data_IF_246602475517
#
_entry.id   IF_246602475517
#
_cell.length_a   1.000
_cell.length_b   1.000
_cell.length_c   1.000
_cell.angle_alpha   90.00
_cell.angle_beta   90.00
_cell.angle_gamma   90.00
#
_symmetry.space_group_name_H-M   'P 1'
#
loop_
_entity.id
_entity.type
_entity.pdbx_description
1 polymer ?
#
# COMPACT_ATOMS: atom_id res chain seq x y z
N UNK A 1 -19.49 9.96 19.92
CA UNK A 1 -20.33 8.86 20.00
C UNK A 1 -20.21 8.08 18.61
N UNK A 2 -19.88 9.12 17.30
CA UNK A 2 -20.15 8.37 15.87
C UNK A 2 -19.12 8.28 15.61
N UNK A 3 -17.91 7.53 16.32
CA UNK A 3 -16.38 7.30 15.80
C UNK A 3 -16.62 5.81 15.72
N UNK A 4 -17.09 4.83 17.33
CA UNK A 4 -17.29 3.69 17.47
C UNK A 4 -18.03 2.88 16.18
N UNK A 5 -19.64 3.24 15.96
CA UNK A 5 -20.74 3.06 14.99
C UNK A 5 -20.01 3.38 13.63
N UNK A 6 -19.53 4.33 13.25
CA UNK A 6 -18.81 4.24 12.05
C UNK A 6 -17.44 3.46 12.21
N UNK A 7 -17.20 3.24 12.88
CA UNK A 7 -15.99 1.97 12.51
C UNK A 7 -16.81 0.57 12.23
N UNK A 8 -17.62 0.48 12.85
CA UNK A 8 -18.57 -0.91 13.02
C UNK A 8 -18.95 -1.28 11.56
N UNK A 9 -19.83 0.10 10.97
CA UNK A 9 -20.29 0.22 9.80
C UNK A 9 -18.83 -0.28 8.73
N UNK A 10 -18.09 0.67 8.63
CA UNK A 10 -17.11 0.21 7.39
C UNK A 10 -16.72 -1.19 8.18
N UNK A 11 -16.30 -1.80 9.06
CA UNK A 11 -15.69 -2.97 8.90
C UNK A 11 -16.59 -3.83 8.83
N UNK A 12 -18.16 -4.00 8.88
CA UNK A 12 -18.94 -4.98 8.60
C UNK A 12 -19.45 -4.73 7.31
N UNK A 13 -19.33 -3.49 6.64
CA UNK A 13 -18.72 -3.45 4.92
C UNK A 13 -17.66 -4.21 3.92
N UNK A 14 -16.52 -3.69 5.24
CA UNK A 14 -15.33 -4.83 4.16
C UNK A 14 -15.31 -6.51 4.45
N UNK A 15 -15.94 -6.39 5.37
CA UNK A 15 -16.56 -8.10 5.71
C UNK A 15 -17.63 -8.91 4.77
N UNK A 16 -18.35 -8.26 4.82
CA UNK A 16 -19.25 -8.20 3.81
C UNK A 16 -18.71 -8.54 2.19
N UNK A 17 -17.95 -7.02 2.02
CA UNK A 17 -17.39 -7.73 0.45
C UNK A 17 -16.03 -9.03 0.39
N UNK A 18 -15.94 -9.02 1.53
CA UNK A 18 -14.57 -10.33 1.55
C UNK A 18 -15.63 -11.82 1.50
N UNK A 19 -16.87 -11.64 2.13
CA UNK A 19 -17.38 -13.02 2.20
C UNK A 19 -17.87 -12.83 1.16
N UNK A 20 -18.68 -12.29 -0.05
CA UNK A 20 -19.17 -11.94 -1.46
C UNK A 20 -18.31 -11.94 -2.28
N UNK A 21 -17.15 -12.23 -2.48
CA UNK A 21 -16.43 -12.21 -3.22
C UNK A 21 -15.93 -13.87 -4.19
N UNK A 22 -16.25 -13.93 -5.90
CA UNK A 22 -15.61 -15.20 -6.27
C UNK A 22 -14.89 -15.89 -5.95
N UNK A 23 -13.38 -14.88 -5.67
CA UNK A 23 -12.49 -15.46 -5.40
C UNK A 23 -12.15 -15.06 -3.97
N UNK A 24 -12.34 -15.94 -3.14
CA UNK A 24 -12.40 -15.74 -1.79
C UNK A 24 -10.91 -15.03 -0.98
N UNK A 25 -10.48 -14.17 -0.32
CA UNK A 25 -9.39 -13.69 0.43
C UNK A 25 -8.44 -14.94 1.10
N UNK A 26 -7.33 -14.98 1.43
CA UNK A 26 -6.18 -16.23 2.27
C UNK A 26 -7.43 -16.12 3.68
N UNK A 27 -7.18 -17.35 4.11
CA UNK A 27 -8.10 -17.80 5.33
C UNK A 27 -7.82 -17.09 6.49
N UNK A 28 -7.04 -17.14 6.72
CA UNK A 28 -6.07 -15.65 7.77
C UNK A 28 -6.82 -14.22 7.82
N UNK A 29 -7.18 -13.49 6.42
CA UNK A 29 -7.73 -12.49 5.82
C UNK A 29 -9.07 -12.95 6.09
N UNK A 30 -9.25 -13.89 5.67
CA UNK A 30 -11.06 -13.71 6.05
C UNK A 30 -11.10 -13.83 7.43
N UNK A 31 -10.53 -14.67 8.33
CA UNK A 31 -10.73 -14.65 9.94
C UNK A 31 -10.64 -13.48 10.24
N UNK A 32 -9.38 -12.78 9.60
CA UNK A 32 -9.23 -11.48 10.50
C UNK A 32 -9.96 -10.35 10.50
N UNK A 33 -10.65 -10.86 9.16
CA UNK A 33 -11.71 -9.56 8.77
C UNK A 33 -13.47 -9.74 9.51
N UNK A 34 -14.04 -11.05 9.41
CA UNK A 34 -14.58 -11.25 10.25
C UNK A 34 -14.55 -10.64 11.71
N UNK A 35 -13.46 -11.19 12.69
CA UNK A 35 -13.18 -11.16 13.92
C UNK A 35 -13.06 -9.88 14.15
N UNK A 36 -12.35 -8.87 13.43
CA UNK A 36 -12.59 -7.48 13.72
C UNK A 36 -13.93 -6.75 13.48
N UNK A 37 -14.46 -7.37 12.66
CA UNK A 37 -16.11 -6.69 12.21
C UNK A 37 -16.72 -6.96 13.61
N UNK A 38 -17.11 -8.16 14.27
CA UNK A 38 -17.22 -8.65 15.48
C UNK A 38 -16.91 -8.11 16.73
N UNK A 39 -15.43 -7.71 16.27
CA UNK A 39 -14.83 -6.73 17.65
C UNK A 39 -15.70 -5.17 17.79
N UNK A 40 -15.49 -4.50 16.59
CA UNK A 40 -16.02 -3.17 16.32
C UNK A 40 -17.36 -3.25 16.45
N UNK A 41 -18.13 -4.26 16.33
CA UNK A 41 -19.53 -3.69 16.86
C UNK A 41 -19.74 -4.08 18.89
N UNK A 42 -19.29 -5.10 19.30
CA UNK A 42 -18.93 -5.26 20.18
C UNK A 42 -18.50 -3.56 20.98
N UNK A 43 -17.37 -3.19 20.59
CA UNK A 43 -16.86 -1.98 21.20
C UNK A 43 -17.95 -0.80 20.74
N UNK A 44 -18.60 -0.91 19.28
CA UNK A 44 -19.63 0.12 19.27
C UNK A 44 -20.77 0.20 20.62
N UNK A 45 -21.37 -1.23 21.21
CA UNK A 45 -22.18 -1.05 22.32
C UNK A 45 -21.58 -0.85 23.51
N UNK A 46 -20.51 -1.05 23.56
CA UNK A 46 -19.55 -0.64 24.96
C UNK A 46 -19.66 0.82 25.04
N UNK A 47 -19.65 1.30 24.09
CA UNK A 47 -19.45 2.88 24.14
C UNK A 47 -20.78 3.77 24.12
N UNK A 48 -22.17 2.84 23.13
CA UNK A 48 -23.27 3.48 23.10
C UNK A 48 -23.88 2.92 24.82
N UNK A 49 -23.18 2.14 25.61
CA UNK A 49 -23.70 1.93 26.94
C UNK A 49 -23.46 2.57 28.01
N UNK A 50 -22.37 3.72 27.70
CA UNK A 50 -21.84 4.54 28.47
C UNK A 50 -20.57 3.72 29.32
N UNK A 51 -20.01 2.69 28.73
CA UNK A 51 -19.24 2.17 29.96
C UNK A 51 -18.12 2.77 30.32
N UNK A 52 -17.02 2.31 31.44
CA UNK A 52 -15.97 2.78 32.07
C UNK A 52 -14.63 3.11 31.10
N UNK A 53 -14.37 4.17 31.31
CA UNK A 53 -13.25 4.50 30.58
C UNK A 53 -12.17 3.55 29.84
N UNK A 54 -11.83 2.47 30.88
CA UNK A 54 -10.83 1.77 30.72
C UNK A 54 -11.54 0.11 30.10
N UNK A 55 -12.86 0.21 30.33
CA UNK A 55 -12.98 -0.67 29.48
C UNK A 55 -13.41 -0.12 27.92
N UNK A 56 -13.73 0.98 27.52
CA UNK A 56 -13.27 1.66 26.73
C UNK A 56 -12.08 1.64 26.22
N UNK A 57 -11.39 2.01 26.66
CA UNK A 57 -9.24 1.90 26.11
C UNK A 57 -8.90 0.54 25.93
N UNK A 58 -9.48 -0.49 26.61
CA UNK A 58 -9.07 -2.14 26.83
C UNK A 58 -9.74 -2.39 24.78
N UNK A 59 -11.35 -2.01 24.72
CA UNK A 59 -11.50 -2.27 23.76
C UNK A 59 -10.96 -1.73 22.29
N UNK A 60 -10.90 -0.18 22.31
CA UNK A 60 -9.74 0.46 21.76
C UNK A 60 -8.67 -0.24 21.23
N UNK A 61 -7.58 -0.56 22.43
CA UNK A 61 -6.54 -1.61 21.88
C UNK A 61 -7.00 -2.53 21.46
N UNK A 62 -7.62 -3.28 21.44
CA UNK A 62 -7.58 -4.38 20.60
C UNK A 62 -7.95 -4.46 19.49
N UNK A 63 -8.94 -3.36 19.24
CA UNK A 63 -9.38 -2.69 18.00
C UNK A 63 -7.78 -2.73 17.13
N UNK A 64 -7.18 -1.77 17.46
CA UNK A 64 -5.83 -1.35 17.11
C UNK A 64 -5.08 -2.41 16.68
N UNK A 65 -4.82 -3.61 17.46
CA UNK A 65 -3.92 -4.41 17.29
C UNK A 65 -4.61 -5.37 16.17
N UNK A 66 -5.86 -5.82 16.42
CA UNK A 66 -6.58 -6.30 15.43
C UNK A 66 -6.16 -5.86 13.97
N UNK A 67 -6.26 -4.22 14.09
CA UNK A 67 -6.15 -3.69 12.02
C UNK A 67 -4.50 -3.84 11.80
N UNK A 68 -3.48 -3.78 12.93
CA UNK A 68 -2.12 -4.16 12.65
C UNK A 68 -1.85 -5.39 11.94
N UNK A 69 -2.63 -6.68 12.76
CA UNK A 69 -2.25 -7.93 12.11
C UNK A 69 -3.04 -7.86 10.83
N UNK A 70 -4.39 -7.34 10.59
CA UNK A 70 -5.12 -7.32 9.19
C UNK A 70 -4.40 -6.53 7.87
N UNK A 71 -3.28 -5.45 8.15
CA UNK A 71 -2.90 -4.44 7.55
C UNK A 71 -1.26 -5.44 7.00
N UNK A 72 -1.00 -6.34 7.99
CA UNK A 72 0.13 -7.22 7.93
C UNK A 72 -0.45 -8.45 6.45
N UNK A 73 -1.26 -8.50 6.77
CA UNK A 73 -2.40 -9.70 5.87
C UNK A 73 -2.82 -9.24 4.27
N UNK A 74 -2.68 -7.58 4.50
CA UNK A 74 -2.86 -7.18 2.95
C UNK A 74 -1.77 -6.92 2.20
N UNK A 75 -1.62 -8.37 0.88
CA UNK A 75 -0.76 -8.37 0.19
C UNK A 75 -0.61 -8.40 -1.29
N UNK A 76 -0.35 -8.43 -2.37
CA UNK A 76 -0.45 -8.29 -3.68
C UNK A 76 -1.41 -9.45 -4.20
N UNK A 77 -1.76 -10.17 -3.78
CA UNK A 77 -2.98 -11.05 -3.79
C UNK A 77 -4.14 -10.52 -3.84
N UNK A 78 -3.98 -9.76 -3.08
CA UNK A 78 -5.37 -9.47 -2.15
C UNK A 78 -6.34 -8.72 -3.02
N UNK A 79 -7.74 -8.80 -3.23
CA UNK A 79 -9.01 -8.63 -4.06
C UNK A 79 -8.30 -6.42 -3.85
N UNK A 80 -8.61 -6.15 -5.04
CA UNK A 80 -8.73 -4.66 -5.02
C UNK A 80 -9.94 -4.24 -4.11
N UNK A 81 -11.20 -4.65 -4.29
CA UNK A 81 -12.51 -4.33 -3.57
C UNK A 81 -12.18 -4.42 -1.66
N UNK A 82 -11.03 -5.57 -1.09
CA UNK A 82 -11.28 -5.11 0.37
C UNK A 82 -10.38 -4.45 0.75
N UNK A 83 -9.32 -4.44 -0.29
CA UNK A 83 -8.11 -3.07 0.48
C UNK A 83 -9.01 -1.53 0.22
N UNK A 84 -9.61 -1.64 -0.78
CA UNK A 84 -10.38 -0.08 -0.83
C UNK A 84 -11.43 -0.13 0.15
N UNK A 85 -11.85 -1.15 0.69
CA UNK A 85 -13.09 -1.20 1.60
C UNK A 85 -12.44 -0.83 3.54
N UNK A 86 -11.22 -1.71 3.37
CA UNK A 86 -10.29 -1.88 4.18
C UNK A 86 -9.72 -0.15 4.90
N UNK A 87 -9.39 0.36 4.06
CA UNK A 87 -9.03 2.17 3.75
C UNK A 87 -9.95 2.38 4.70
N UNK A 88 -11.15 2.45 4.43
CA UNK A 88 -11.95 3.10 5.42
C UNK A 88 -12.89 2.68 6.82
N UNK A 89 -12.07 1.77 6.89
CA UNK A 89 -11.45 1.05 8.04
C UNK A 89 -10.46 1.73 8.81
N UNK A 90 -9.32 1.65 8.28
CA UNK A 90 -8.10 2.63 9.15
C UNK A 90 -8.21 3.49 9.10
N UNK A 91 -8.65 4.83 8.19
CA UNK A 91 -9.03 5.73 9.07
C UNK A 91 -9.75 6.42 9.90
N UNK A 92 -10.49 4.72 10.45
CA UNK A 92 -11.32 5.16 11.43
C UNK A 92 -10.51 4.89 12.47
N UNK A 93 -9.86 4.18 12.23
CA UNK A 93 -9.06 3.41 13.33
C UNK A 93 -7.88 4.20 13.81
N UNK A 94 -7.71 5.37 13.03
CA UNK A 94 -6.56 6.32 13.41
C UNK A 94 -7.46 7.14 14.12
N UNK A 95 -8.64 7.62 13.68
CA UNK A 95 -9.55 8.43 14.47
C UNK A 95 -9.97 8.23 16.11
N UNK A 96 -10.17 6.87 15.98
CA UNK A 96 -10.44 5.89 17.48
C UNK A 96 -8.12 6.44 18.19
N UNK A 97 -7.87 5.79 17.49
CA UNK A 97 -6.02 5.84 18.32
C UNK A 97 -6.14 7.11 18.37
N UNK A 98 -6.14 8.00 17.66
CA UNK A 98 -6.24 9.42 18.05
C UNK A 98 -6.58 9.93 19.73
N UNK A 99 -8.03 9.02 19.56
CA UNK A 99 -9.19 9.51 20.97
C UNK A 99 -8.49 8.58 21.96
N UNK A 100 -7.77 7.48 21.65
CA UNK A 100 -7.50 7.12 23.11
C UNK A 100 -5.20 7.28 22.85
N UNK A 101 -5.18 7.98 22.28
CA UNK A 101 -3.76 8.16 22.61
C UNK A 101 -3.08 7.16 22.44
N UNK A 102 -3.12 6.05 21.38
CA UNK A 102 -3.08 4.84 20.97
C UNK A 102 -1.88 4.75 19.59
N UNK A 103 -0.68 3.91 19.60
CA UNK A 103 -0.02 3.96 18.17
C UNK A 103 -0.69 3.22 17.13
N UNK A 104 -1.05 3.65 16.63
CA UNK A 104 -1.80 3.13 15.16
C UNK A 104 -1.21 3.60 13.82
N UNK A 105 0.02 3.27 13.94
CA UNK A 105 1.19 2.92 12.64
C UNK A 105 0.90 2.19 11.75
N UNK A 106 0.61 2.15 10.51
CA UNK A 106 0.44 1.30 9.70
C UNK A 106 1.44 1.11 9.10
N UNK A 107 2.30 -0.23 9.27
CA UNK A 107 3.26 -0.80 8.27
C UNK A 107 3.29 -0.94 6.97
N UNK A 108 2.22 -1.29 6.38
CA UNK A 108 1.77 -0.72 5.27
C UNK A 108 1.66 1.07 4.50
N UNK A 109 2.45 1.57 5.62
CA UNK A 109 2.34 3.22 5.02
C UNK A 109 3.25 3.63 5.74
N UNK A 110 4.48 4.04 6.32
CA UNK A 110 5.10 5.08 6.29
C UNK A 110 5.13 6.27 5.14
N UNK A 111 3.65 6.73 5.14
CA UNK A 111 3.82 8.42 4.06
C UNK A 111 4.65 9.45 5.44
N UNK A 112 5.93 9.10 5.09
CA UNK A 112 6.84 10.45 5.58
C UNK A 112 5.88 11.44 4.70
N UNK A 113 5.58 12.37 5.03
CA UNK A 113 5.53 13.61 4.68
C UNK A 113 6.77 14.19 4.47
N UNK A 114 7.71 13.44 3.86
CA UNK A 114 9.17 13.70 3.35
C UNK A 114 8.90 13.35 1.31
N UNK A 115 9.33 14.08 1.02
CA UNK A 115 9.22 13.49 -0.98
C UNK A 115 10.12 12.17 -0.97
N UNK A 116 9.46 11.83 -1.68
CA UNK A 116 9.14 10.51 -1.64
C UNK A 116 10.74 10.19 -3.11
N UNK A 117 11.55 8.79 -2.65
CA UNK A 117 12.41 8.78 -3.43
C UNK A 117 12.93 7.30 -3.73
N UNK A 118 13.23 7.21 -4.68
CA UNK A 118 13.64 5.51 -5.58
C UNK A 118 15.02 5.77 -6.28
N UNK A 119 15.70 5.11 -5.88
CA UNK A 119 16.72 5.19 -6.78
C UNK A 119 17.11 3.65 -7.38
N UNK A 120 17.64 3.72 -8.57
CA UNK A 120 17.49 2.11 -9.32
C UNK A 120 19.13 1.99 -9.92
N UNK A 121 19.50 1.11 -10.14
CA UNK A 121 20.68 0.79 -11.70
C UNK A 121 20.31 -0.91 -11.67
N UNK A 122 20.82 -0.57 -12.66
CA UNK A 122 21.19 -1.98 -13.23
C UNK A 122 21.88 -2.12 -14.48
N UNK A 123 22.21 -3.41 -15.11
CA UNK A 123 23.03 -3.29 -16.51
C UNK A 123 21.80 -3.54 -17.65
N UNK A 124 21.55 -2.81 -18.72
CA UNK A 124 21.55 -2.89 -19.75
C UNK A 124 21.87 -2.80 -20.88
N UNK A 125 21.04 -3.76 -21.91
CA UNK A 125 21.32 -4.37 -23.16
C UNK A 125 20.04 -4.66 -24.23
N UNK A 126 19.15 -3.73 -23.92
CA UNK A 126 17.95 -3.75 -24.54
C UNK A 126 16.66 -2.65 -23.94
N UNK A 127 15.87 -3.47 -24.10
CA UNK A 127 14.17 -2.40 -23.72
C UNK A 127 13.98 -2.94 -22.83
N UNK A 128 13.16 -2.56 -21.61
CA UNK A 128 12.48 -2.93 -20.47
C UNK A 128 11.82 -1.67 -19.51
N UNK A 129 10.90 -1.92 -18.70
CA UNK A 129 9.95 -1.05 -18.12
C UNK A 129 10.17 -1.70 -16.94
N UNK A 130 10.68 -0.30 -16.27
CA UNK A 130 10.65 -0.45 -14.47
C UNK A 130 9.17 0.18 -14.24
N UNK A 131 8.73 -1.02 -13.76
CA UNK A 131 7.30 -0.61 -12.69
C UNK A 131 7.34 -0.49 -11.53
N UNK A 132 6.96 1.01 -11.16
CA UNK A 132 7.07 1.51 -9.26
C UNK A 132 5.42 1.39 -9.11
N UNK A 133 5.23 0.76 -7.86
CA UNK A 133 3.89 0.70 -7.30
C UNK A 133 3.93 0.69 -5.53
N UNK A 134 3.96 1.50 -4.90
CA UNK A 134 3.67 1.88 -3.70
C UNK A 134 5.53 0.97 -3.30
N UNK A 135 5.53 0.32 -2.57
CA UNK A 135 6.98 -0.46 -2.49
C UNK A 135 7.47 -1.60 -3.36
N UNK A 136 6.65 -2.07 -4.52
CA UNK A 136 6.90 -2.96 -5.26
C UNK A 136 7.62 -2.19 -6.32
N UNK A 137 8.59 -3.06 -7.04
CA UNK A 137 9.30 -2.82 -7.67
C UNK A 137 9.51 -4.54 -9.15
N UNK A 138 8.80 -4.05 -10.05
CA UNK A 138 8.91 -4.95 -10.87
C UNK A 138 9.33 -4.57 -12.27
N UNK A 139 10.40 -5.94 -13.03
CA UNK A 139 10.53 -4.91 -14.09
C UNK A 139 10.11 -6.39 -15.29
N UNK A 140 9.56 -5.78 -16.31
CA UNK A 140 8.40 -5.97 -17.87
C UNK A 140 10.23 -6.19 -18.54
N UNK A 141 10.73 -7.19 -19.47
CA UNK A 141 10.75 -7.08 -20.38
C UNK A 141 10.56 -6.87 -21.89
N UNK A 142 11.27 -6.16 -22.68
CA UNK A 142 9.95 -6.37 -23.95
C UNK A 142 11.26 -6.54 -25.12
N UNK A 143 12.34 -6.32 -25.19
CA UNK A 143 13.17 -6.76 -26.11
C UNK A 143 14.44 -6.54 -25.76
N UNK A 144 15.50 -7.41 -26.79
CA UNK A 144 17.20 -7.67 -26.61
C UNK A 144 17.45 -8.58 -25.51
N UNK A 145 18.32 -8.10 -24.65
CA UNK A 145 18.41 -9.08 -23.55
C UNK A 145 18.13 -7.98 -21.85
N UNK A 146 17.52 -9.05 -21.70
CA UNK A 146 16.94 -8.75 -19.99
C UNK A 146 17.88 -8.17 -19.15
N UNK A 147 17.63 -6.88 -18.19
CA UNK A 147 17.83 -6.72 -17.21
C UNK A 147 19.49 -7.53 -16.55
N UNK A 148 20.45 -7.11 -15.92
CA UNK A 148 21.43 -7.88 -15.17
C UNK A 148 21.74 -6.56 -13.92
N UNK A 149 22.17 -7.43 -12.84
CA UNK A 149 22.82 -6.88 -11.74
C UNK A 149 21.63 -5.86 -11.16
N UNK A 150 20.26 -6.26 -11.26
CA UNK A 150 19.46 -4.82 -10.78
C UNK A 150 19.68 -4.70 -9.20
N UNK A 151 19.20 -3.00 -8.50
CA UNK A 151 19.03 -3.15 -7.48
C UNK A 151 18.62 -1.60 -7.58
N UNK A 152 17.72 -1.55 -5.80
CA UNK A 152 16.96 -0.19 -5.78
C UNK A 152 17.41 0.00 -4.13
N UNK A 153 17.02 1.64 -3.98
CA UNK A 153 16.87 2.08 -2.44
C UNK A 153 15.37 2.74 -2.33
N UNK A 154 14.48 2.12 -2.15
CA UNK A 154 13.63 2.84 -1.85
C UNK A 154 13.53 3.57 -0.47
N UNK A 155 13.02 4.52 -0.68
CA UNK A 155 13.19 5.20 0.70
C UNK A 155 11.76 5.42 1.74
N UNK A 156 10.56 5.87 0.65
CA UNK A 156 9.44 6.03 1.20
C UNK A 156 8.04 5.08 -0.05
N UNK A 157 7.27 4.57 0.07
CA UNK A 157 6.67 3.76 -0.62
C UNK A 157 5.83 5.31 -1.32
N UNK A 158 5.54 4.72 -3.10
CA UNK A 158 4.89 5.54 -3.36
C UNK A 158 3.33 5.30 -3.40
N UNK A 159 2.67 6.35 -2.52
CA UNK A 159 1.26 6.90 -2.26
C UNK A 159 0.26 6.13 -3.54
N UNK A 160 -0.12 5.64 -3.07
CA UNK A 160 -1.70 5.32 -4.12
C UNK A 160 -2.68 6.40 -4.25
N UNK A 161 -2.42 7.34 -5.17
CA UNK A 161 -3.06 8.68 -5.65
C UNK A 161 -2.73 9.40 -6.95
N UNK A 162 -3.44 10.09 -7.67
CA UNK A 162 -3.28 10.65 -8.96
C UNK A 162 -1.57 11.73 -8.21
N UNK A 163 -0.20 11.71 -8.82
CA UNK A 163 1.12 12.15 -8.93
C UNK A 163 1.97 12.29 -9.88
N UNK A 164 2.51 13.26 -9.51
CA UNK A 164 3.51 13.60 -10.74
C UNK A 164 5.31 13.25 -9.94
N UNK A 165 5.35 11.90 -10.53
CA UNK A 165 6.67 11.50 -10.56
C UNK A 165 7.48 12.52 -11.77
N UNK A 166 9.22 12.93 -10.75
CA UNK A 166 9.93 13.62 -11.43
C UNK A 166 10.90 12.65 -11.79
N UNK A 167 11.54 12.36 -12.88
CA UNK A 167 12.80 11.45 -12.82
C UNK A 167 13.88 12.36 -13.39
N UNK A 168 15.16 11.90 -12.80
CA UNK A 168 16.41 12.10 -12.55
C UNK A 168 17.32 11.07 -13.18
N UNK A 169 17.90 10.84 -14.81
CA UNK A 169 19.09 10.51 -14.74
C UNK A 169 20.23 10.14 -14.95
N UNK A 170 20.91 9.44 -14.07
CA UNK A 170 22.05 9.89 -13.26
C UNK A 170 23.08 8.86 -14.16
N UNK A 171 22.91 7.89 -14.43
CA UNK A 171 23.85 7.31 -15.55
C UNK A 171 23.20 6.28 -17.06
N UNK A 172 23.92 5.76 -18.33
CA UNK A 172 23.49 5.09 -19.08
C UNK A 172 23.28 5.84 -20.39
N UNK A 173 23.81 5.53 -21.41
CA UNK A 173 24.15 5.98 -22.69
C UNK A 173 22.80 5.89 -23.62
N UNK A 174 21.68 5.33 -23.68
CA UNK A 174 20.83 5.30 -24.12
C UNK A 174 19.60 6.04 -23.11
N UNK A 175 18.25 5.53 -23.44
CA UNK A 175 17.08 6.86 -23.20
C UNK A 175 16.47 6.35 -21.65
N UNK A 176 16.33 6.91 -20.53
CA UNK A 176 15.48 6.38 -19.22
C UNK A 176 14.33 7.61 -19.39
N UNK A 177 13.21 7.12 -19.05
CA UNK A 177 11.78 8.02 -19.51
C UNK A 177 10.80 7.59 -18.13
N UNK A 178 9.91 8.66 -17.91
CA UNK A 178 8.60 8.25 -17.28
C UNK A 178 7.85 8.16 -18.89
N UNK A 179 7.65 6.87 -19.29
CA UNK A 179 6.24 6.82 -20.52
C UNK A 179 4.67 6.62 -19.40
N UNK A 180 4.75 6.71 -18.01
CA UNK A 180 3.61 6.61 -17.22
C UNK A 180 3.57 6.67 -15.69
N UNK A 181 2.54 8.11 -15.81
CA UNK A 181 2.59 8.40 -14.53
C UNK A 181 1.86 7.93 -13.29
N UNK A 182 1.84 7.87 -11.86
CA UNK A 182 0.86 6.91 -11.42
C UNK A 182 -0.48 7.53 -11.11
N UNK A 183 -1.43 6.80 -11.39
CA UNK A 183 -3.07 7.66 -11.20
C UNK A 183 -4.01 6.22 -10.99
N UNK A 184 -4.79 6.72 -10.78
CA UNK A 184 -5.82 5.44 -10.11
C UNK A 184 -6.39 4.68 -11.48
N UNK A 185 -6.22 5.01 -12.30
CA UNK A 185 -6.66 4.37 -14.17
C UNK A 185 -5.70 3.42 -13.79
N UNK A 186 -4.13 3.24 -13.50
CA UNK A 186 -3.37 2.62 -13.42
C UNK A 186 -2.55 1.66 -12.48
N UNK A 187 -3.70 1.47 -11.49
CA UNK A 187 -3.04 1.28 -10.00
C UNK A 187 -2.13 1.41 -9.65
N UNK A 188 -1.86 2.83 -9.84
CA UNK A 188 -0.59 3.94 -9.44
C UNK A 188 0.57 3.49 -9.37
N UNK A 189 0.76 3.16 -10.75
CA UNK A 189 1.73 2.77 -11.22
C UNK A 189 2.44 2.98 -11.95
N UNK A 190 4.23 4.06 -11.38
CA UNK A 190 5.00 4.90 -12.13
C UNK A 190 5.66 3.67 -13.18
N UNK A 191 5.58 4.24 -14.85
CA UNK A 191 6.18 2.97 -15.93
C UNK A 191 7.40 4.13 -15.94
N UNK A 192 8.78 3.22 -15.98
CA UNK A 192 10.18 4.01 -16.65
C UNK A 192 10.25 3.24 -17.89
N UNK A 193 10.55 3.68 -18.57
CA UNK A 193 11.52 3.16 -20.04
C UNK A 193 12.84 2.64 -19.84
N UNK A 194 13.51 1.89 -19.99
CA UNK A 194 15.08 2.13 -19.83
C UNK A 194 15.25 1.11 -21.54
N UNK A 195 15.91 2.07 -22.43
CA UNK A 195 16.34 1.48 -23.77
C UNK A 195 17.77 1.99 -23.45
N UNK A 196 18.85 0.52 -23.92
CA UNK A 196 20.05 0.54 -24.81
C UNK A 196 19.98 0.44 -26.26
N UNK A 197 20.01 1.12 -27.20
CA UNK A 197 19.95 0.77 -28.21
C UNK A 197 21.57 -0.18 -29.25
N UNK A 198 22.49 0.53 -28.39
CA UNK A 198 23.50 -0.38 -28.71
C UNK A 198 23.64 -1.95 -27.92
N UNK A 199 24.63 -2.19 -28.84
CA UNK A 199 24.78 -3.69 -28.28
C UNK A 199 25.84 -3.45 -26.98
N UNK A 200 25.80 -4.76 -26.40
CA UNK A 200 27.23 -4.44 -24.93
C UNK A 200 25.96 -4.19 -24.18
N UNK A 201 26.42 -4.47 -22.77
CA UNK A 201 25.56 -4.25 -22.01
C UNK A 201 26.54 -2.67 -20.96
N UNK A 202 25.59 -1.85 -20.93
CA UNK A 202 26.18 -0.60 -19.86
C UNK A 202 25.22 -0.10 -18.58
N UNK A 203 25.79 0.50 -17.74
CA UNK A 203 25.24 0.90 -16.71
C UNK A 203 24.37 1.46 -16.45
N UNK A 204 22.81 1.49 -15.81
CA UNK A 204 21.87 2.57 -15.97
C UNK A 204 21.94 3.10 -14.49
N UNK A 205 21.50 4.40 -14.33
CA UNK A 205 20.67 4.56 -12.94
C UNK A 205 20.41 6.02 -13.18
N UNK A 206 19.63 6.18 -12.22
CA UNK A 206 18.20 7.05 -11.82
C UNK A 206 17.26 7.06 -10.85
N UNK A 207 17.02 8.29 -10.89
CA UNK A 207 15.96 8.53 -9.21
C UNK A 207 14.62 9.01 -9.46
N UNK A 208 13.78 8.52 -8.78
CA UNK A 208 12.79 9.14 -9.15
C UNK A 208 12.38 9.87 -7.54
N UNK A 209 10.91 11.05 -7.67
CA UNK A 209 11.36 11.90 -6.49
C UNK A 209 9.69 12.05 -6.58
N UNK A 210 8.78 12.29 -5.47
CA UNK A 210 7.23 12.44 -5.41
C UNK A 210 7.14 13.00 -4.30
#
# INVERSE_FOLDING_TARGET
>A
MSIARNLSDKAQDAWNIAQNLPDKPAFELHMGLGSFAGASLAFSQLAAAGSETASLEKGARRLVDQAKEIDALLGWQTSRRIIERWRLVQDHIRQLSEAYRLDYRTQAGTTSEGSGYFRWKGRVDGSDWIMLRGDAVTIRHLANKPIKDSSYDLRSSMPCRQLMVQLKKLRGRGKVEIIQQPGLFNDCTAIVLLEDPQGGDDTYEFELTW
#
